data_IF_011014142277
#
_entry.id   IF_011014142277
#
_cell.length_a   1.000
_cell.length_b   1.000
_cell.length_c   1.000
_cell.angle_alpha   90.00
_cell.angle_beta   90.00
_cell.angle_gamma   90.00
#
_symmetry.space_group_name_H-M   'P 1'
#
loop_
_entity.id
_entity.type
_entity.pdbx_description
1 polymer ?
#
# COMPACT_ATOMS: atom_id res chain seq x y z
N UNK A 1 -2.65 1.03 -14.28
CA UNK A 1 -1.66 0.78 -13.50
C UNK A 1 -1.95 1.26 -12.15
N UNK A 2 -2.07 2.38 -11.61
CA UNK A 2 -1.95 2.56 -10.25
C UNK A 2 -3.29 1.90 -9.42
N UNK A 3 -3.89 1.64 -9.77
CA UNK A 3 -5.22 1.12 -8.71
C UNK A 3 -4.59 -0.45 -8.81
N UNK A 4 -3.94 -0.75 -10.00
CA UNK A 4 -3.11 -2.31 -9.69
C UNK A 4 -1.82 -2.31 -8.51
N UNK A 5 -0.92 -1.49 -8.48
CA UNK A 5 0.09 -1.29 -7.85
C UNK A 5 -0.39 -1.01 -6.32
N UNK A 6 -1.84 -0.29 -6.21
CA UNK A 6 -2.14 -0.31 -5.00
C UNK A 6 -3.04 -1.09 -4.32
N UNK A 7 -3.46 -2.19 -5.15
CA UNK A 7 -3.97 -3.39 -5.01
C UNK A 7 -3.12 -4.57 -4.48
N UNK A 8 -1.78 -4.58 -5.00
CA UNK A 8 -0.38 -4.90 -4.36
C UNK A 8 0.30 -4.41 -3.40
N UNK A 9 0.08 -3.21 -3.11
CA UNK A 9 0.69 -2.76 -2.17
C UNK A 9 -0.31 -3.00 -0.87
N UNK A 10 -1.68 -3.60 -1.23
CA UNK A 10 -2.43 -4.24 0.01
C UNK A 10 -2.20 -5.21 0.26
N UNK A 11 -2.08 -5.99 -0.59
CA UNK A 11 -1.51 -7.67 -0.17
C UNK A 11 -0.64 -7.29 0.65
N UNK A 12 0.44 -6.55 0.27
CA UNK A 12 1.90 -6.32 0.71
C UNK A 12 1.58 -5.89 2.16
N UNK A 13 0.98 -5.11 2.67
CA UNK A 13 0.77 -4.79 4.02
C UNK A 13 -0.33 -6.23 4.35
N UNK A 14 -1.00 -6.92 4.12
CA UNK A 14 -1.81 -7.98 5.05
C UNK A 14 -0.73 -8.65 5.10
N UNK A 15 0.43 -9.10 4.45
CA UNK A 15 1.62 -9.63 4.83
C UNK A 15 2.16 -9.77 6.13
N UNK A 16 2.50 -8.32 6.29
CA UNK A 16 3.43 -7.56 6.94
C UNK A 16 2.48 -7.54 8.55
N UNK A 17 1.67 -7.34 8.29
CA UNK A 17 0.24 -6.86 9.75
C UNK A 17 0.28 -8.76 10.05
N UNK A 18 -0.25 -9.42 9.03
CA UNK A 18 0.15 -10.77 9.68
C UNK A 18 1.50 -11.31 10.82
N UNK A 19 2.55 -10.74 9.58
CA UNK A 19 3.92 -11.26 10.43
C UNK A 19 4.23 -10.61 11.70
N UNK A 20 3.81 -9.27 11.59
CA UNK A 20 3.92 -9.01 12.79
C UNK A 20 3.05 -9.23 14.08
N UNK A 21 1.98 -9.30 13.50
CA UNK A 21 0.75 -9.88 14.77
C UNK A 21 1.16 -11.45 15.39
N UNK A 22 1.85 -11.98 14.57
CA UNK A 22 2.22 -13.63 15.06
C UNK A 22 3.26 -13.55 15.68
N UNK A 23 4.19 -12.87 15.54
CA UNK A 23 5.04 -12.45 16.22
C UNK A 23 4.84 -11.31 17.90
N UNK A 24 4.08 -11.35 17.66
CA UNK A 24 3.62 -10.17 19.11
C UNK A 24 4.06 -9.04 18.81
N UNK A 25 4.09 -8.20 17.62
CA UNK A 25 4.31 -7.14 17.49
C UNK A 25 3.56 -6.38 17.01
N UNK A 26 2.36 -6.68 16.73
CA UNK A 26 1.09 -6.07 15.97
C UNK A 26 1.00 -4.27 16.25
N UNK A 27 1.68 -3.86 16.99
CA UNK A 27 1.89 -2.54 17.50
C UNK A 27 2.58 -1.77 16.24
N UNK A 28 3.90 -2.33 15.98
CA UNK A 28 4.43 -1.87 14.83
C UNK A 28 3.95 -1.45 13.66
N UNK A 29 2.78 -2.22 13.97
CA UNK A 29 1.71 -2.02 12.35
C UNK A 29 1.26 -1.05 12.16
N UNK A 30 1.22 0.29 12.71
CA UNK A 30 1.02 1.33 12.69
C UNK A 30 1.81 2.41 11.84
N UNK A 31 1.31 3.57 11.06
CA UNK A 31 2.26 4.81 10.63
C UNK A 31 2.93 5.22 11.73
N UNK A 32 2.47 5.35 12.44
CA UNK A 32 3.41 6.04 14.13
C UNK A 32 3.32 5.00 14.68
N UNK A 33 4.12 4.49 14.80
CA UNK A 33 4.46 3.31 15.62
C UNK A 33 4.98 3.40 17.03
N UNK A 34 4.76 2.99 17.96
CA UNK A 34 4.82 3.11 19.85
C UNK A 34 6.55 2.06 19.57
N UNK A 35 7.76 3.66 19.23
CA UNK A 35 9.36 2.99 19.13
C UNK A 35 9.72 3.24 20.21
N UNK A 36 9.19 3.75 21.43
CA UNK A 36 9.89 3.73 22.76
C UNK A 36 10.46 2.35 23.57
N UNK A 37 11.60 2.43 23.64
CA UNK A 37 12.35 0.78 24.19
C UNK A 37 12.50 -0.03 23.07
N UNK A 38 12.18 0.73 21.57
CA UNK A 38 12.33 -0.51 20.44
C UNK A 38 13.71 -0.30 19.89
N UNK A 39 14.51 -1.12 19.15
CA UNK A 39 15.20 -0.78 18.02
C UNK A 39 14.46 -0.20 17.02
N UNK A 40 15.13 1.11 16.79
CA UNK A 40 14.66 1.57 14.94
C UNK A 40 14.81 0.27 14.33
N UNK A 41 15.72 -0.38 14.04
CA UNK A 41 15.86 -1.64 13.32
C UNK A 41 14.90 -2.46 12.96
N UNK A 42 14.92 -2.92 14.57
CA UNK A 42 13.83 -3.83 14.55
C UNK A 42 12.12 -3.43 13.88
N UNK A 43 11.97 -2.15 14.13
CA UNK A 43 10.80 -1.39 13.90
C UNK A 43 10.38 -1.16 12.70
N UNK A 44 11.40 -1.49 11.86
CA UNK A 44 11.38 -1.17 10.23
C UNK A 44 10.69 -2.23 9.29
N UNK A 45 9.60 -1.99 8.63
CA UNK A 45 8.94 -2.92 7.83
C UNK A 45 8.54 -2.24 6.71
N UNK A 46 7.77 -2.79 5.56
CA UNK A 46 7.08 -2.50 4.54
C UNK A 46 5.47 -1.52 5.22
N UNK A 47 5.25 -1.20 6.09
CA UNK A 47 4.12 -0.92 6.65
C UNK A 47 4.15 0.90 6.57
N UNK A 48 5.00 1.56 6.82
CA UNK A 48 4.86 2.78 6.32
C UNK A 48 5.25 2.90 5.08
N UNK A 49 5.39 2.25 3.82
CA UNK A 49 5.23 2.47 2.46
C UNK A 49 4.20 1.95 1.80
N UNK A 50 3.90 1.02 2.19
CA UNK A 50 2.27 0.64 1.95
C UNK A 50 1.16 1.35 2.36
N UNK A 51 1.38 1.62 3.79
CA UNK A 51 0.10 2.00 4.27
C UNK A 51 -0.08 3.55 4.15
N UNK A 52 1.14 4.14 3.80
CA UNK A 52 1.77 5.74 3.81
C UNK A 52 1.16 5.74 2.53
N UNK A 53 1.85 5.10 1.59
CA UNK A 53 1.15 5.39 -0.29
C UNK A 53 -0.14 5.10 -0.09
N UNK A 54 -0.74 4.49 0.23
CA UNK A 54 -2.30 4.17 0.33
C UNK A 54 -3.06 5.37 0.94
N UNK A 55 -2.69 6.22 2.08
CA UNK A 55 -2.81 7.39 2.56
C UNK A 55 -2.82 8.55 1.59
N UNK A 56 -1.95 8.36 0.81
CA UNK A 56 -1.14 9.52 0.10
C UNK A 56 -2.20 9.54 -1.12
N UNK A 57 -2.75 8.54 -1.15
CA UNK A 57 -3.54 8.15 -2.83
C UNK A 57 -4.98 8.03 -2.45
N UNK A 58 -5.48 8.52 -1.32
CA UNK A 58 -6.57 8.43 -0.75
C UNK A 58 -6.86 10.04 -0.12
N UNK A 59 -5.94 10.64 0.08
CA UNK A 59 -5.88 12.19 -0.07
C UNK A 59 -6.14 13.13 -1.43
N UNK A 60 -4.86 12.58 -2.51
CA UNK A 60 -4.78 12.87 -3.72
C UNK A 60 -6.57 12.99 -4.34
N UNK A 61 -7.00 11.50 -4.30
CA UNK A 61 -8.20 11.20 -4.81
C UNK A 61 -9.48 12.24 -4.87
N UNK A 62 -9.47 12.16 -2.92
CA UNK A 62 -10.44 13.29 -2.39
C UNK A 62 -10.54 14.54 -2.22
N UNK A 63 -8.59 15.40 -2.83
CA UNK A 63 -8.94 16.79 -3.12
C UNK A 63 -8.75 16.98 -4.69
N UNK A 64 -8.69 15.78 -5.29
CA UNK A 64 -8.51 16.12 -6.99
C UNK A 64 -7.02 16.63 -7.26
N UNK A 65 -6.53 15.52 -8.48
CA UNK A 65 -5.28 15.53 -8.93
C UNK A 65 -4.56 17.48 -8.82
N UNK A 66 -5.28 17.55 -9.47
CA UNK A 66 -4.82 19.64 -9.85
C UNK A 66 -4.22 20.10 -8.13
N UNK A 67 -5.19 20.36 -7.25
CA UNK A 67 -5.13 20.73 -6.09
C UNK A 67 -3.48 19.99 -5.59
N UNK A 68 -3.90 18.55 -5.55
CA UNK A 68 -2.66 17.61 -4.67
C UNK A 68 -1.42 18.08 -5.62
N UNK A 69 -1.35 18.39 -6.66
CA UNK A 69 0.25 18.43 -7.46
C UNK A 69 0.48 19.59 -7.07
N UNK A 70 -0.31 20.99 -6.79
CA UNK A 70 0.01 22.16 -6.43
C UNK A 70 0.35 21.84 -4.89
N UNK A 71 -0.15 21.50 -3.79
CA UNK A 71 0.28 20.58 -2.50
C UNK A 71 1.84 19.99 -2.27
N UNK A 72 2.11 19.19 -3.44
CA UNK A 72 2.88 18.24 -2.93
C UNK A 72 4.18 19.38 -3.38
N UNK A 73 3.75 20.12 -4.80
CA UNK A 73 4.68 21.26 -5.05
C UNK A 73 5.13 22.30 -3.72
N UNK A 74 4.51 22.68 -3.31
CA UNK A 74 4.58 23.52 -2.05
C UNK A 74 5.47 22.42 -0.82
N UNK A 75 5.02 21.30 -0.16
CA UNK A 75 5.59 20.45 0.50
C UNK A 75 7.12 20.39 0.47
N UNK A 76 7.48 20.15 -1.26
CA UNK A 76 8.84 19.83 -1.49
C UNK A 76 9.50 21.03 -1.15
N UNK A 77 9.04 22.01 -1.75
CA UNK A 77 9.77 23.47 -1.76
C UNK A 77 9.67 23.85 0.17
N UNK A 78 8.92 23.59 1.20
CA UNK A 78 8.52 24.54 2.20
C UNK A 78 9.93 23.00 3.24
N UNK A 79 9.69 22.09 2.66
CA UNK A 79 10.67 20.81 3.63
C UNK A 79 11.74 20.41 2.83
N UNK A 80 12.35 21.08 1.70
CA UNK A 80 13.42 20.53 0.80
C UNK A 80 14.92 20.59 2.26
N UNK A 81 15.21 19.87 1.98
CA UNK A 81 16.49 19.41 3.04
C UNK A 81 16.07 19.36 4.45
N UNK A 82 15.40 19.12 4.96
CA UNK A 82 14.69 18.99 6.24
C UNK A 82 14.20 17.96 6.47
N UNK A 83 13.61 17.73 7.89
CA UNK A 83 13.07 16.16 8.47
C UNK A 83 11.87 17.19 8.59
N UNK A 84 11.08 16.14 8.40
CA UNK A 84 9.43 16.59 8.58
C UNK A 84 8.43 15.61 9.70
N UNK A 85 8.33 16.24 10.94
CA UNK A 85 7.61 15.46 12.31
C UNK A 85 5.63 15.26 11.20
N UNK A 86 5.38 14.27 11.97
CA UNK A 86 3.60 13.85 11.60
C UNK A 86 2.68 15.18 12.10
N UNK A 87 3.20 15.96 12.72
CA UNK A 87 2.25 16.76 12.87
C UNK A 87 2.35 18.29 12.39
N UNK A 88 4.27 18.30 11.74
CA UNK A 88 4.21 19.22 10.76
C UNK A 88 3.61 19.23 9.67
N UNK A 89 3.66 17.93 9.05
CA UNK A 89 2.82 17.43 8.01
C UNK A 89 1.29 17.47 8.20
N UNK A 90 0.73 17.17 9.20
CA UNK A 90 -0.91 17.50 9.36
C UNK A 90 -0.78 19.15 9.30
N UNK A 91 -0.33 19.80 10.07
CA UNK A 91 -0.47 21.22 10.00
C UNK A 91 -0.23 21.55 8.50
N UNK A 92 0.69 21.03 7.85
CA UNK A 92 0.78 21.98 6.43
C UNK A 92 -0.55 20.75 5.17
N UNK A 93 -0.96 20.13 5.91
CA UNK A 93 -2.30 19.03 4.66
C UNK A 93 -3.30 20.32 5.49
N UNK A 94 -3.31 20.83 6.72
CA UNK A 94 -4.81 21.74 6.98
C UNK A 94 -5.00 23.13 6.35
N UNK A 95 -3.21 23.21 6.17
CA UNK A 95 -2.56 24.46 5.68
C UNK A 95 -2.93 24.97 4.23
N UNK A 96 -2.66 24.06 3.58
CA UNK A 96 -2.74 23.98 2.03
C UNK A 96 -4.57 23.31 1.17
N UNK A 97 -4.62 22.04 2.13
CA UNK A 97 -5.63 21.41 1.54
C UNK A 97 -6.88 21.64 2.12
N UNK A 98 -7.09 22.60 3.46
CA UNK A 98 -8.05 22.93 4.72
C UNK A 98 -8.53 21.15 5.37
N UNK A 99 -9.59 21.14 5.82
CA UNK A 99 -10.44 20.15 6.17
C UNK A 99 -10.29 18.57 5.22
N UNK A 100 -10.20 17.75 5.61
CA UNK A 100 -10.60 16.84 4.84
C UNK A 100 -11.26 15.51 5.56
N UNK A 101 -12.83 15.93 6.11
CA UNK A 101 -13.06 15.12 6.95
C UNK A 101 -13.42 13.56 6.87
N UNK A 102 -13.02 13.32 5.21
CA UNK A 102 -13.30 12.17 5.09
C UNK A 102 -11.90 10.67 5.47
N UNK A 103 -10.63 11.83 6.02
CA UNK A 103 -9.46 10.67 6.25
C UNK A 103 -9.88 10.91 7.91
N UNK A 104 -9.72 9.76 8.43
CA UNK A 104 -9.51 9.35 9.80
C UNK A 104 -8.38 9.23 10.22
N UNK A 105 -7.46 10.53 10.31
CA UNK A 105 -6.32 10.91 10.57
C UNK A 105 -5.41 10.41 11.95
N UNK A 106 -6.62 10.13 13.18
CA UNK A 106 -5.99 9.40 14.37
C UNK A 106 -5.94 7.94 14.07
N UNK A 107 -7.02 6.87 13.64
CA UNK A 107 -7.09 5.79 12.89
C UNK A 107 -5.61 5.74 11.83
N UNK A 108 -5.57 6.37 10.89
CA UNK A 108 -4.46 6.25 10.13
C UNK A 108 -3.02 6.47 10.26
N UNK A 109 -2.92 7.03 11.61
CA UNK A 109 -1.70 7.01 11.98
C UNK A 109 -1.09 6.08 13.45
N UNK A 110 -2.08 6.07 14.38
CA UNK A 110 -2.10 5.65 15.19
C UNK A 110 -2.62 3.81 15.27
N UNK A 111 -3.49 3.63 14.43
CA UNK A 111 -4.11 2.37 14.69
C UNK A 111 -3.33 0.88 14.02
N UNK A 112 -2.80 0.00 14.61
CA UNK A 112 -2.36 -0.97 13.89
C UNK A 112 -3.39 -1.36 12.87
N UNK A 113 -2.65 -2.38 12.50
CA UNK A 113 -3.17 -3.47 11.31
C UNK A 113 -3.22 -3.03 9.86
N UNK A 114 -4.48 -3.18 8.95
CA UNK A 114 -4.56 -2.60 7.72
C UNK A 114 -5.29 -1.60 7.43
N UNK A 115 -5.20 -1.04 6.53
CA UNK A 115 -5.67 0.59 6.11
C UNK A 115 -7.05 0.35 6.92
N UNK A 116 -7.48 1.53 7.21
CA UNK A 116 -9.20 1.86 8.34
C UNK A 116 -9.60 1.97 7.06
N UNK A 117 -9.27 2.04 5.73
CA UNK A 117 -10.66 2.66 5.14
C UNK A 117 -9.83 2.26 3.85
N UNK A 118 -11.15 1.21 2.95
CA UNK A 118 -10.55 0.79 1.70
C UNK A 118 -10.80 1.83 0.64
N UNK A 119 -9.73 1.92 -0.46
CA UNK A 119 -9.82 2.71 -1.91
C UNK A 119 -10.76 1.51 -2.54
N UNK A 120 -11.70 2.14 -3.36
CA UNK A 120 -12.48 1.23 -5.03
C UNK A 120 -10.99 1.08 -6.25
N UNK A 121 -11.00 -0.28 -6.15
CA UNK A 121 -9.63 0.18 -6.76
C UNK A 121 -10.37 -0.93 -8.04
N UNK A 122 -9.50 -0.45 -9.79
CA UNK A 122 -10.05 -1.33 -10.59
C UNK A 122 -8.64 -2.29 -10.94
N UNK A 123 -9.45 -3.06 -10.55
CA UNK A 123 -8.87 -4.83 -10.33
C UNK A 123 -8.22 -5.62 -11.78
N UNK A 124 -9.00 -5.16 -12.39
CA UNK A 124 -9.17 -5.68 -13.77
C UNK A 124 -8.60 -6.18 -14.69
N UNK A 125 -6.94 -5.84 -14.44
CA UNK A 125 -5.61 -6.00 -14.71
C UNK A 125 -5.59 -7.44 -14.14
N UNK A 126 -5.69 -7.46 -12.61
CA UNK A 126 -5.05 -8.47 -11.64
C UNK A 126 -6.01 -9.72 -11.76
N UNK A 127 -7.39 -9.14 -12.30
CA UNK A 127 -8.15 -11.09 -12.58
C UNK A 127 -7.62 -11.32 -13.99
N UNK A 128 -7.14 -10.63 -14.94
CA UNK A 128 -6.49 -11.45 -15.86
C UNK A 128 -5.35 -12.32 -15.81
N UNK A 129 -4.57 -11.94 -15.12
CA UNK A 129 -3.81 -12.21 -14.54
C UNK A 129 -3.76 -13.53 -13.84
N UNK A 130 -4.93 -13.46 -12.33
CA UNK A 130 -5.41 -14.71 -11.38
C UNK A 130 -6.47 -15.96 -12.45
N UNK A 131 -6.70 -15.44 -13.35
CA UNK A 131 -7.85 -16.26 -14.45
C UNK A 131 -6.87 -17.12 -15.05
N UNK A 132 -5.74 -16.41 -15.98
CA UNK A 132 -4.94 -17.06 -16.58
C UNK A 132 -3.46 -18.24 -15.78
N UNK A 133 -3.56 -17.64 -14.55
CA UNK A 133 -2.49 -18.74 -13.46
C UNK A 133 -4.02 -19.93 -12.93
N UNK A 134 -5.21 -20.01 -12.41
CA UNK A 134 -5.97 -20.60 -12.04
C UNK A 134 -5.48 -21.94 -13.80
N UNK A 135 -5.96 -21.12 -14.99
CA UNK A 135 -5.82 -22.28 -15.88
C UNK A 135 -4.67 -22.96 -15.89
N UNK A 136 -3.70 -22.43 -15.76
CA UNK A 136 -2.37 -23.09 -15.82
C UNK A 136 -2.68 -24.48 -14.73
N UNK A 137 -2.82 -23.78 -13.58
CA UNK A 137 -2.92 -24.82 -12.68
C UNK A 137 -3.91 -25.41 -13.07
N UNK A 138 -4.82 -26.36 -13.51
CA UNK A 138 -5.95 -27.05 -13.83
C UNK A 138 -5.59 -27.40 -15.08
N UNK A 139 -4.59 -27.31 -15.94
CA UNK A 139 -4.13 -28.20 -16.84
C UNK A 139 -2.84 -28.42 -16.95
N UNK A 140 -2.24 -28.19 -16.03
CA UNK A 140 -0.95 -28.91 -15.45
C UNK A 140 0.18 -28.30 -16.76
N UNK A 141 -0.11 -27.14 -17.35
CA UNK A 141 0.85 -26.44 -18.23
C UNK A 141 0.24 -25.29 -19.17
N UNK A 142 0.92 -24.72 -19.47
CA UNK A 142 0.66 -23.19 -20.17
C UNK A 142 1.44 -22.62 -21.23
N UNK A 143 1.22 -22.03 -22.06
CA UNK A 143 1.86 -21.62 -23.19
C UNK A 143 2.79 -20.21 -23.04
N UNK A 144 3.33 -19.77 -22.76
CA UNK A 144 4.23 -18.81 -22.26
C UNK A 144 4.02 -17.43 -23.63
N UNK A 145 3.53 -17.93 -24.95
CA UNK A 145 3.19 -16.96 -25.59
C UNK A 145 1.30 -16.08 -25.19
N UNK A 146 1.33 -16.49 -24.26
CA UNK A 146 -0.26 -16.09 -23.72
C UNK A 146 0.25 -14.86 -22.81
N UNK A 147 1.51 -14.76 -22.59
CA UNK A 147 1.63 -13.22 -21.62
C UNK A 147 2.76 -12.28 -22.84
N UNK A 148 2.52 -13.11 -23.81
CA UNK A 148 2.77 -11.63 -24.85
C UNK A 148 2.56 -10.32 -24.91
N UNK A 149 2.86 -9.43 -24.92
CA UNK A 149 2.26 -8.20 -24.70
C UNK A 149 1.89 -7.43 -23.41
N UNK A 150 1.93 -8.39 -22.48
CA UNK A 150 1.73 -7.89 -21.03
C UNK A 150 2.82 -7.18 -20.27
N UNK A 151 2.44 -6.34 -19.29
CA UNK A 151 3.02 -5.32 -18.40
C UNK A 151 4.11 -6.45 -17.75
N UNK A 152 4.82 -5.66 -16.87
CA UNK A 152 5.86 -6.14 -16.05
C UNK A 152 4.72 -6.24 -14.58
N UNK A 153 3.64 -5.60 -14.27
CA UNK A 153 2.99 -5.80 -13.34
C UNK A 153 1.78 -6.92 -13.26
N UNK A 154 1.79 -7.31 -14.65
CA UNK A 154 0.67 -8.15 -15.00
C UNK A 154 1.25 -9.51 -15.14
N UNK A 155 2.37 -9.82 -15.43
CA UNK A 155 3.64 -10.72 -15.26
C UNK A 155 3.91 -11.35 -13.91
N UNK A 156 4.11 -10.03 -13.21
CA UNK A 156 4.02 -10.57 -11.94
C UNK A 156 2.96 -10.60 -10.96
N UNK A 157 1.43 -10.28 -11.44
CA UNK A 157 0.64 -10.56 -10.48
C UNK A 157 0.33 -12.20 -11.00
N UNK A 158 0.36 -12.21 -12.61
CA UNK A 158 0.23 -13.95 -12.98
C UNK A 158 1.26 -14.90 -12.20
N UNK A 159 2.48 -15.19 -11.97
CA UNK A 159 3.52 -15.48 -11.18
C UNK A 159 3.21 -15.54 -9.40
N UNK A 160 2.39 -14.24 -9.06
CA UNK A 160 2.46 -14.41 -7.61
C UNK A 160 0.95 -15.52 -7.38
N UNK A 161 0.05 -15.10 -8.42
CA UNK A 161 -1.18 -16.29 -8.38
C UNK A 161 -0.85 -17.28 -8.51
N UNK A 162 0.16 -17.99 -9.52
CA UNK A 162 0.98 -19.24 -9.97
C UNK A 162 1.23 -19.76 -8.30
N UNK A 163 2.29 -19.17 -7.64
CA UNK A 163 2.89 -19.20 -6.10
C UNK A 163 1.71 -19.56 -5.07
N UNK A 164 0.77 -18.63 -5.14
CA UNK A 164 0.00 -18.62 -3.63
C UNK A 164 -0.73 -20.16 -4.08
N UNK A 165 -0.73 -21.07 -4.94
CA UNK A 165 -1.53 -22.10 -4.87
C UNK A 165 -0.65 -23.38 -4.50
N UNK A 166 0.75 -23.28 -3.94
CA UNK A 166 1.80 -24.05 -3.43
C UNK A 166 1.79 -24.73 -2.20
N UNK A 167 0.88 -23.64 -1.28
CA UNK A 167 0.63 -24.16 0.28
C UNK A 167 -0.28 -24.71 0.83
N UNK A 168 -0.81 -25.53 -0.02
CA UNK A 168 -1.82 -26.50 0.61
C UNK A 168 -1.22 -28.11 0.82
N UNK A 169 -0.21 -27.46 1.95
CA UNK A 169 -0.10 -28.83 2.54
C UNK A 169 0.28 -30.08 2.30
N UNK A 170 1.62 -30.24 1.76
CA UNK A 170 2.41 -32.08 1.99
C UNK A 170 3.83 -31.45 2.65
#
# INVERSE_FOLDING_TARGET
LEDFDLATSQRNLTGAVKHFTEIGQGALTALVPPIEGVDPDDAFSLVPYEKGSTLIHLLERTVGEAKFSTFVKAYIREFRFTTVTTAQFRAFVQKHLGDVPTIDWCRWFHAPGDIPQSLALNESLGEKAVALARQWRTNGCGDFSSLEGWTTDEKVAFLDALGAGGDDGR
#
